data_IF_400609818618
#
_entry.id   IF_400609818618
#
_cell.length_a   1.000
_cell.length_b   1.000
_cell.length_c   1.000
_cell.angle_alpha   90.00
_cell.angle_beta   90.00
_cell.angle_gamma   90.00
#
_symmetry.space_group_name_H-M   'P 1'
#
loop_
_entity.id
_entity.type
_entity.pdbx_description
1 polymer ?
#
# COMPACT_ATOMS: atom_id res chain seq x y z
N UNK A 1 -60.93 36.69 0.01
CA UNK A 1 -59.70 37.52 0.66
C UNK A 1 -58.29 37.08 1.42
N UNK A 2 -58.51 35.26 1.04
CA UNK A 2 -57.58 34.83 2.29
C UNK A 2 -56.56 34.71 1.43
N UNK A 3 -56.55 34.44 0.15
CA UNK A 3 -55.74 34.41 -0.45
C UNK A 3 -54.43 35.40 -0.90
N UNK A 4 -54.93 36.28 -0.94
CA UNK A 4 -53.62 37.60 -0.19
C UNK A 4 -52.94 37.39 0.70
N UNK A 5 -53.77 36.91 1.88
CA UNK A 5 -53.34 36.82 3.16
C UNK A 5 -51.98 35.73 3.16
N UNK A 6 -52.58 34.77 2.39
CA UNK A 6 -51.51 33.52 2.06
C UNK A 6 -50.47 33.99 1.27
N UNK A 7 -50.54 34.87 -0.11
CA UNK A 7 -49.48 35.29 -0.74
C UNK A 7 -48.36 36.20 -0.50
N UNK A 8 -49.12 36.68 0.59
CA UNK A 8 -47.98 37.59 1.50
C UNK A 8 -47.07 37.31 2.66
N UNK A 9 -47.78 36.13 3.00
CA UNK A 9 -47.09 35.56 4.12
C UNK A 9 -45.85 34.68 3.75
N UNK A 10 -46.45 33.70 2.20
CA UNK A 10 -45.35 33.19 1.65
C UNK A 10 -44.31 34.10 0.75
N UNK A 11 -44.77 34.98 0.37
CA UNK A 11 -43.49 36.19 -0.24
C UNK A 11 -42.62 36.47 1.22
N UNK A 12 -43.28 36.62 2.57
CA UNK A 12 -42.26 37.08 3.63
C UNK A 12 -41.61 35.67 3.87
N UNK A 13 -41.82 34.72 3.70
CA UNK A 13 -41.40 34.00 4.11
C UNK A 13 -40.17 33.07 3.07
N UNK A 14 -40.38 33.50 1.79
CA UNK A 14 -39.55 33.13 0.28
C UNK A 14 -38.15 34.48 0.66
N UNK A 15 -38.42 35.32 1.01
CA UNK A 15 -37.28 36.49 1.46
C UNK A 15 -36.48 36.08 2.58
N UNK A 16 -37.30 35.56 3.91
CA UNK A 16 -36.40 35.30 4.57
C UNK A 16 -35.33 34.05 4.76
N UNK A 17 -36.45 32.85 3.47
CA UNK A 17 -35.46 31.69 3.12
C UNK A 17 -34.26 32.23 2.54
N UNK A 18 -34.28 33.03 1.39
CA UNK A 18 -33.11 33.40 0.66
C UNK A 18 -32.16 34.53 1.31
N UNK A 19 -32.28 35.07 2.34
CA UNK A 19 -31.29 35.63 3.40
C UNK A 19 -30.70 34.59 4.02
N UNK A 20 -31.84 33.77 4.84
CA UNK A 20 -30.84 32.69 5.62
C UNK A 20 -30.30 31.32 4.91
N UNK A 21 -30.50 31.24 3.87
CA UNK A 21 -29.57 30.61 2.64
C UNK A 21 -28.45 31.44 2.39
N UNK A 22 -28.69 32.75 1.82
CA UNK A 22 -27.27 33.53 1.88
C UNK A 22 -26.13 33.28 2.97
N UNK A 23 -26.74 33.56 4.37
CA UNK A 23 -26.23 33.49 5.33
C UNK A 23 -25.30 32.01 5.53
N UNK A 24 -26.35 30.69 5.58
CA UNK A 24 -25.80 29.27 5.85
C UNK A 24 -24.62 29.06 4.37
N UNK A 25 -25.26 29.55 3.18
CA UNK A 25 -24.42 29.70 2.22
C UNK A 25 -22.69 30.21 2.55
N UNK A 26 -23.15 31.10 3.05
CA UNK A 26 -21.78 31.87 3.30
C UNK A 26 -20.23 31.57 4.69
N UNK A 27 -21.35 31.10 5.63
CA UNK A 27 -21.06 30.35 6.92
C UNK A 27 -20.07 28.82 6.34
N UNK A 28 -20.95 28.14 5.89
CA UNK A 28 -20.60 26.71 5.03
C UNK A 28 -19.19 26.91 4.32
N UNK A 29 -19.07 27.92 3.52
CA UNK A 29 -17.82 28.60 2.72
C UNK A 29 -16.52 28.47 3.26
N UNK A 30 -16.60 29.16 4.42
CA UNK A 30 -15.77 29.95 5.41
C UNK A 30 -15.35 28.41 6.22
N UNK A 31 -16.33 27.97 6.79
CA UNK A 31 -16.05 26.51 7.61
C UNK A 31 -15.50 25.86 6.26
N UNK A 32 -15.68 25.35 5.58
CA UNK A 32 -15.25 24.57 4.07
C UNK A 32 -13.24 25.33 4.13
N UNK A 33 -13.61 26.36 3.90
CA UNK A 33 -12.10 27.19 3.90
C UNK A 33 -11.17 26.99 4.92
N UNK A 34 -11.61 26.93 6.31
CA UNK A 34 -10.75 26.37 7.32
C UNK A 34 -10.62 24.64 7.39
N UNK A 35 -11.56 24.02 7.03
CA UNK A 35 -11.18 22.80 6.76
C UNK A 35 -10.49 21.92 5.91
N UNK A 36 -10.55 22.89 4.84
CA UNK A 36 -9.32 22.91 3.55
C UNK A 36 -8.13 23.32 4.12
N UNK A 37 -7.87 23.96 4.78
CA UNK A 37 -6.12 24.70 5.30
C UNK A 37 -5.89 23.75 6.82
N UNK A 38 -6.78 22.92 7.66
CA UNK A 38 -6.39 22.71 8.36
C UNK A 38 -5.97 20.92 7.55
N UNK A 39 -6.58 20.38 6.30
CA UNK A 39 -6.46 19.18 5.86
C UNK A 39 -4.95 19.70 4.81
N UNK A 40 -4.67 20.45 4.43
CA UNK A 40 -3.81 21.53 3.87
C UNK A 40 -2.09 20.91 4.72
N UNK A 41 -2.38 21.56 6.20
CA UNK A 41 -1.00 21.33 7.18
C UNK A 41 -1.55 20.17 7.32
N UNK A 42 -2.56 19.15 7.83
CA UNK A 42 -2.51 17.84 8.17
C UNK A 42 -2.03 16.79 6.76
N UNK A 43 -1.98 17.19 5.49
CA UNK A 43 -1.56 16.78 4.88
C UNK A 43 -0.36 16.61 4.30
N UNK A 44 0.79 17.42 4.67
CA UNK A 44 2.25 17.85 4.30
C UNK A 44 3.04 16.38 5.55
N UNK A 45 2.78 16.49 6.91
CA UNK A 45 3.07 15.43 7.79
C UNK A 45 2.80 13.94 7.27
N UNK A 46 1.74 13.90 6.70
CA UNK A 46 1.08 12.29 5.84
C UNK A 46 1.85 12.49 4.81
N UNK A 47 2.30 13.08 3.77
CA UNK A 47 2.93 13.20 2.67
C UNK A 47 4.55 12.47 2.79
N UNK A 48 4.87 13.78 4.13
CA UNK A 48 6.17 12.91 4.24
C UNK A 48 6.40 11.19 4.99
N UNK A 49 5.76 11.39 5.71
CA UNK A 49 5.22 9.77 6.23
C UNK A 49 5.44 9.03 5.01
N UNK A 50 4.36 9.15 3.80
CA UNK A 50 4.33 8.33 3.00
C UNK A 50 5.76 8.55 2.15
N UNK A 51 6.16 9.33 2.01
CA UNK A 51 7.79 9.11 1.02
C UNK A 51 9.02 8.72 1.87
N UNK A 52 8.86 8.86 3.39
CA UNK A 52 9.93 7.92 3.97
C UNK A 52 9.74 6.78 4.41
N UNK A 53 8.30 6.23 4.59
CA UNK A 53 7.75 4.90 4.07
C UNK A 53 8.17 4.27 3.02
N UNK A 54 7.90 4.99 1.82
CA UNK A 54 8.25 4.64 0.17
C UNK A 54 9.53 4.42 0.10
N UNK A 55 10.54 5.49 0.73
CA UNK A 55 11.67 5.35 0.46
C UNK A 55 12.89 4.19 1.62
N UNK A 56 12.41 3.86 2.69
CA UNK A 56 12.60 2.53 3.15
C UNK A 56 12.28 1.63 3.00
N UNK A 57 10.95 0.86 2.24
CA UNK A 57 10.41 0.29 1.54
C UNK A 57 11.16 -0.29 0.74
N UNK A 58 11.72 0.99 -0.33
CA UNK A 58 12.21 0.42 -1.33
C UNK A 58 13.82 0.26 -1.36
N UNK A 59 13.98 0.61 -0.34
CA UNK A 59 15.32 -0.06 0.24
C UNK A 59 15.58 -1.18 0.68
N UNK A 60 14.03 -1.67 1.83
CA UNK A 60 14.12 -3.12 2.17
C UNK A 60 13.79 -4.34 0.72
N UNK A 61 13.68 -3.12 -0.29
CA UNK A 61 13.34 -4.21 -1.39
C UNK A 61 14.79 -4.65 -1.56
N UNK A 62 15.68 -3.94 -2.09
CA UNK A 62 17.22 -4.11 -2.49
C UNK A 62 17.57 -5.51 -1.34
N UNK A 63 17.51 -5.17 -0.36
CA UNK A 63 17.61 -6.08 0.64
C UNK A 63 16.79 -7.39 0.68
N UNK A 64 15.91 -7.34 0.62
CA UNK A 64 14.86 -8.41 0.32
C UNK A 64 15.58 -9.27 -0.97
N UNK A 65 15.36 -8.68 -2.44
CA UNK A 65 16.41 -8.69 -3.48
C UNK A 65 17.59 -9.73 -3.23
N UNK A 66 18.60 -9.07 -2.35
CA UNK A 66 19.91 -9.56 -2.71
C UNK A 66 19.49 -10.65 -1.35
N UNK A 67 19.27 -11.19 -0.33
CA UNK A 67 18.65 -12.10 0.16
C UNK A 67 18.01 -13.31 -0.62
N UNK A 68 17.32 -13.05 -1.43
CA UNK A 68 16.16 -14.13 -2.09
C UNK A 68 17.87 -14.72 -3.05
N UNK A 69 18.50 -13.94 -4.19
CA UNK A 69 19.38 -14.30 -4.73
C UNK A 69 20.30 -15.03 -3.92
N UNK A 70 20.99 -14.93 -2.73
CA UNK A 70 21.81 -15.80 -1.81
C UNK A 70 21.00 -16.96 -1.69
N UNK A 71 20.20 -17.14 -1.46
CA UNK A 71 19.25 -18.49 -1.06
C UNK A 71 19.31 -19.14 -2.26
N UNK A 72 18.89 -18.51 -3.87
CA UNK A 72 18.62 -19.59 -4.96
C UNK A 72 20.18 -19.68 -4.99
N UNK A 73 21.50 -18.75 -4.66
CA UNK A 73 22.92 -19.34 -5.00
C UNK A 73 22.89 -20.66 -4.49
N UNK A 74 22.77 -20.44 -2.71
CA UNK A 74 22.79 -21.45 -2.02
C UNK A 74 22.16 -22.61 -2.30
N UNK A 75 20.84 -22.93 -2.74
CA UNK A 75 20.02 -24.24 -3.08
C UNK A 75 21.01 -24.96 -4.47
N UNK A 76 21.28 -23.94 -5.54
CA UNK A 76 22.65 -24.35 -6.54
C UNK A 76 23.67 -24.90 -5.96
N UNK A 77 24.03 -24.16 -5.45
CA UNK A 77 25.34 -24.86 -4.77
C UNK A 77 25.18 -25.78 -4.13
N UNK A 78 24.68 -26.34 -3.27
CA UNK A 78 24.44 -27.73 -2.18
C UNK A 78 23.41 -28.88 -3.13
N UNK A 79 22.58 -28.04 -4.20
CA UNK A 79 22.08 -29.12 -5.09
C UNK A 79 23.56 -29.93 -5.96
N UNK A 80 24.34 -28.96 -6.71
CA UNK A 80 25.59 -29.07 -7.44
C UNK A 80 26.55 -30.07 -6.88
N UNK A 81 26.66 -29.91 -5.31
CA UNK A 81 28.07 -30.33 -4.83
C UNK A 81 27.12 -31.66 -4.29
N UNK A 82 26.32 -31.68 -3.95
CA UNK A 82 25.21 -32.87 -3.89
C UNK A 82 25.60 -33.99 -4.67
N UNK A 83 25.13 -33.59 -5.96
CA UNK A 83 25.32 -34.70 -7.06
C UNK A 83 26.29 -34.68 -7.93
N UNK A 84 27.51 -33.80 -7.30
CA UNK A 84 28.64 -34.40 -7.57
C UNK A 84 29.51 -34.97 -6.39
N UNK A 85 29.09 -35.08 -5.30
CA UNK A 85 29.41 -36.37 -4.46
C UNK A 85 28.43 -37.48 -4.61
N UNK A 86 27.50 -37.41 -4.76
CA UNK A 86 26.78 -38.33 -5.59
C UNK A 86 27.29 -39.28 -6.88
N UNK A 87 27.79 -38.88 -7.76
CA UNK A 87 28.91 -38.77 -9.42
C UNK A 87 29.83 -39.98 -8.60
N UNK A 88 30.62 -39.27 -7.86
CA UNK A 88 31.97 -39.55 -7.05
C UNK A 88 31.79 -40.66 -6.73
N UNK A 89 30.59 -41.06 -5.99
CA UNK A 89 30.07 -42.75 -5.15
C UNK A 89 30.06 -43.78 -6.22
N UNK A 90 29.44 -43.43 -7.42
CA UNK A 90 28.96 -43.99 -8.09
C UNK A 90 29.76 -44.97 -9.03
N UNK A 91 30.96 -43.74 -9.43
CA UNK A 91 32.28 -43.84 -10.18
C UNK A 91 33.14 -45.34 -9.36
N UNK A 92 32.79 -46.19 -8.37
CA UNK A 92 33.16 -46.52 -7.91
C UNK A 92 32.98 -48.50 -8.61
N UNK A 93 33.75 -48.60 -9.35
CA UNK A 93 33.48 -50.55 -10.07
C UNK A 93 33.33 -51.64 -8.59
N UNK A 94 31.95 -51.88 -8.63
CA UNK A 94 31.64 -52.68 -7.94
C UNK A 94 32.67 -54.52 -7.95
N UNK A 95 33.91 -53.94 -8.10
CA UNK A 95 34.58 -55.44 -8.33
C UNK A 95 33.43 -56.77 -7.36
N UNK A 96 32.69 -57.41 -8.38
CA UNK A 96 31.89 -58.42 -7.95
C UNK A 96 32.66 -59.71 -8.96
N UNK A 97 34.37 -59.60 -7.46
CA UNK A 97 35.30 -60.42 -7.98
C UNK A 97 36.09 -61.31 -6.70
N UNK A 98 35.14 -61.99 -5.89
CA UNK A 98 35.80 -63.05 -5.51
C UNK A 98 34.20 -64.02 -4.92
N UNK A 99 33.46 -64.14 -5.97
CA UNK A 99 33.02 -65.61 -5.43
C UNK A 99 33.88 -67.21 -5.60
N UNK A 100 34.83 -67.29 -4.87
CA UNK A 100 35.36 -68.14 -4.99
C UNK A 100 34.69 -69.59 -4.70
N UNK A 101 34.84 -70.28 -5.94
CA UNK A 101 34.67 -71.78 -6.37
C UNK A 101 36.14 -72.52 -5.61
N UNK A 102 35.28 -73.23 -4.46
CA UNK A 102 36.02 -74.76 -4.05
C UNK A 102 34.97 -75.35 -3.38
#
# INVERSE_FOLDING_TARGET
MTSIITSIKDLIASIFEVIFSVIKSTLGTVYDLLMAFVDFFAGIPKMLLHTVKGSLESAGGIGTFITSNIIVIAIIALGGYGYLAYQRREGRPVHAGAKKLN
#
